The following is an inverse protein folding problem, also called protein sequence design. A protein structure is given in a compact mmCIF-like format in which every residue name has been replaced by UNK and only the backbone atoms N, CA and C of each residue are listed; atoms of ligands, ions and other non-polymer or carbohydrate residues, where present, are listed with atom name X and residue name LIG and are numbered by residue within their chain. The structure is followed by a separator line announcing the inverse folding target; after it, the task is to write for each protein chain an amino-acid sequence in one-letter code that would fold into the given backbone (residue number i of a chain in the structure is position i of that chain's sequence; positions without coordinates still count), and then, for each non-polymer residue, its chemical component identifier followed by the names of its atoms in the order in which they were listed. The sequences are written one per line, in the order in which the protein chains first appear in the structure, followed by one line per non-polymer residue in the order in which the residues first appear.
data_IF_415407301826
#
_entry.id   IF_415407301826
#
_cell.length_a   1.000
_cell.length_b   1.000
_cell.length_c   1.000
_cell.angle_alpha   90.00
_cell.angle_beta   90.00
_cell.angle_gamma   90.00
#
_symmetry.space_group_name_H-M   'P 1'
#
loop_
_entity.id
_entity.type
_entity.pdbx_description
1 polymer ?
#
# COMPACT_ATOMS: atom_id res chain seq x y z
N UNK A 1 2.50 -21.31 -9.16
CA UNK A 1 1.97 -20.43 -9.39
C UNK A 1 0.13 -20.06 -9.90
N UNK A 2 0.26 -20.29 -10.97
CA UNK A 2 -0.94 -20.69 -11.74
C UNK A 2 -2.34 -21.33 -10.73
N UNK A 3 -1.65 -22.02 -10.44
CA UNK A 3 -2.59 -23.03 -9.23
C UNK A 3 -3.14 -21.90 -8.06
N UNK A 4 -1.92 -21.77 -7.31
CA UNK A 4 -2.22 -20.38 -6.05
C UNK A 4 -3.23 -19.68 -6.62
N UNK A 5 -2.72 -18.82 -7.83
CA UNK A 5 -3.19 -17.57 -7.74
C UNK A 5 -4.77 -17.81 -8.43
N UNK A 6 -5.26 -19.11 -9.01
CA UNK A 6 -6.60 -19.55 -9.02
C UNK A 6 -7.39 -19.79 -7.98
N UNK A 7 -6.57 -20.15 -7.40
CA UNK A 7 -7.20 -20.74 -5.76
C UNK A 7 -7.61 -19.26 -5.36
N UNK A 8 -6.20 -18.41 -5.00
CA UNK A 8 -6.91 -16.92 -4.44
C UNK A 8 -7.97 -16.33 -4.99
N UNK A 9 -8.46 -16.18 -6.38
CA UNK A 9 -9.46 -15.56 -6.99
C UNK A 9 -10.65 -16.48 -6.81
N UNK A 10 -10.49 -17.57 -6.61
CA UNK A 10 -12.01 -18.54 -6.37
C UNK A 10 -12.13 -18.13 -4.56
N UNK A 11 -11.86 -17.99 -4.11
CA UNK A 11 -11.39 -17.92 -2.69
C UNK A 11 -11.90 -16.93 -2.23
N UNK A 12 -11.41 -15.17 -3.59
CA UNK A 12 -11.65 -14.22 -3.10
C UNK A 12 -13.17 -14.01 -3.61
N UNK A 13 -13.81 -15.11 -4.61
CA UNK A 13 -15.09 -14.39 -5.07
C UNK A 13 -16.00 -14.99 -4.31
N UNK A 14 -15.56 -16.02 -3.79
CA UNK A 14 -16.62 -17.12 -2.46
C UNK A 14 -16.86 -16.42 -1.84
N UNK A 15 -15.91 -15.57 -1.16
CA UNK A 15 -16.04 -14.46 0.08
C UNK A 15 -16.54 -13.23 -0.17
N UNK A 16 -16.44 -12.89 -1.62
CA UNK A 16 -17.44 -11.32 -2.34
C UNK A 16 -19.10 -12.43 -2.13
N UNK A 17 -19.17 -13.33 -2.35
CA UNK A 17 -20.07 -13.94 -2.71
C UNK A 17 -20.87 -14.11 -1.31
N UNK A 18 -20.51 -14.77 -0.43
CA UNK A 18 -20.88 -14.84 0.68
C UNK A 18 -21.17 -13.56 1.57
N UNK A 19 -20.52 -12.38 1.36
CA UNK A 19 -20.15 -10.72 1.89
C UNK A 19 -21.27 -10.51 1.19
N UNK A 20 -22.07 -10.91 0.15
CA UNK A 20 -23.10 -9.62 -0.85
C UNK A 20 -24.38 -11.08 0.37
N UNK A 21 -24.59 -12.00 0.67
CA UNK A 21 -25.24 -13.13 1.18
C UNK A 21 -25.61 -13.02 2.38
N UNK A 22 -24.81 -12.17 3.45
CA UNK A 22 -24.75 -11.66 4.76
C UNK A 22 -25.50 -11.05 5.01
N UNK A 23 -26.44 -11.45 6.33
CA UNK A 23 -27.28 -10.44 7.12
C UNK A 23 -27.40 -10.39 8.45
N UNK A 24 -26.21 -10.86 8.97
CA UNK A 24 -25.88 -10.39 9.87
C UNK A 24 -24.73 -9.44 10.08
N UNK A 25 -24.04 -9.07 11.11
CA UNK A 25 -22.52 -8.53 11.09
C UNK A 25 -21.59 -9.37 11.58
N UNK A 26 -21.49 -10.75 12.06
CA UNK A 26 -21.30 -11.76 12.24
C UNK A 26 -20.34 -12.52 10.82
N UNK A 27 -21.70 -12.45 10.12
CA UNK A 27 -21.89 -13.37 8.94
C UNK A 27 -21.08 -12.20 7.86
N UNK A 28 -21.34 -11.33 7.95
CA UNK A 28 -20.41 -10.30 7.46
C UNK A 28 -18.80 -10.66 7.68
N UNK A 29 -18.29 -10.40 8.85
CA UNK A 29 -16.90 -10.46 9.54
C UNK A 29 -16.58 -11.73 8.91
N UNK A 30 -16.60 -12.77 9.26
CA UNK A 30 -16.82 -13.96 8.71
C UNK A 30 -16.33 -14.20 7.14
N UNK A 31 -17.10 -13.39 6.11
CA UNK A 31 -17.24 -13.93 5.02
C UNK A 31 -15.59 -12.96 4.44
N UNK A 32 -16.14 -11.41 4.93
CA UNK A 32 -14.38 -10.81 4.91
C UNK A 32 -13.04 -11.17 5.34
N UNK A 33 -13.31 -12.27 6.10
CA UNK A 33 -11.90 -13.08 6.33
C UNK A 33 -11.31 -13.84 5.27
N UNK A 34 -12.70 -14.72 4.93
CA UNK A 34 -12.24 -15.62 3.69
C UNK A 34 -11.93 -15.00 2.49
N UNK A 35 -12.44 -13.53 2.17
CA UNK A 35 -12.25 -12.61 1.10
C UNK A 35 -10.80 -12.23 0.93
N UNK A 36 -10.21 -11.95 2.75
CA UNK A 36 -8.96 -11.41 2.75
C UNK A 36 -8.47 -12.33 2.80
N UNK A 37 -7.83 -13.77 2.89
CA UNK A 37 -7.22 -14.76 2.46
C UNK A 37 -6.95 -14.97 1.24
N UNK A 38 -8.15 -14.87 0.52
CA UNK A 38 -7.73 -14.73 -1.34
C UNK A 38 -6.89 -13.91 -1.26
N UNK A 39 -8.02 -12.54 -1.21
CA UNK A 39 -7.22 -11.29 -1.58
C UNK A 39 -5.74 -10.76 -1.26
N UNK A 40 -5.04 -11.71 -0.06
CA UNK A 40 -3.85 -11.52 0.39
C UNK A 40 -2.82 -11.90 -0.56
N UNK A 41 -3.09 -13.39 -1.17
CA UNK A 41 -2.69 -13.98 -2.35
C UNK A 41 -1.98 -13.50 -3.61
N UNK A 42 -3.03 -12.62 -4.14
CA UNK A 42 -3.54 -12.11 -5.27
C UNK A 42 -2.41 -11.42 -5.77
N UNK A 43 -2.00 -10.54 -5.39
CA UNK A 43 -0.89 -9.18 -5.77
C UNK A 43 0.78 -10.20 -4.98
N UNK A 44 0.95 -10.83 -4.08
CA UNK A 44 2.32 -11.07 -3.91
C UNK A 44 2.58 -12.10 -5.10
N UNK A 45 1.59 -13.08 -5.12
CA UNK A 45 1.82 -14.38 -6.38
C UNK A 45 1.65 -13.27 -7.89
N UNK A 46 1.09 -12.48 -8.36
CA UNK A 46 1.41 -11.81 -9.06
C UNK A 46 2.56 -11.11 -9.77
N UNK A 47 3.11 -10.66 -8.76
CA UNK A 47 4.30 -10.36 -8.35
C UNK A 47 5.35 -10.43 -8.88
N UNK A 48 5.67 -11.77 -7.88
CA UNK A 48 6.44 -13.18 -7.57
C UNK A 48 6.65 -13.63 -9.06
N UNK A 49 5.35 -13.54 -9.94
CA UNK A 49 5.29 -14.35 -11.38
C UNK A 49 5.79 -13.21 -12.73
N UNK A 50 5.91 -12.06 -12.01
CA UNK A 50 6.56 -10.94 -12.83
C UNK A 50 8.12 -11.47 -13.12
N UNK A 51 8.23 -11.19 -11.75
CA UNK A 51 9.60 -11.46 -11.52
C UNK A 51 10.44 -13.01 -11.88
N UNK A 52 9.75 -14.00 -12.18
CA UNK A 52 9.70 -14.61 -12.75
C UNK A 52 10.44 -15.37 -14.05
N UNK A 53 9.39 -13.85 -14.94
CA UNK A 53 8.93 -14.06 -16.03
C UNK A 53 9.98 -12.99 -17.27
N UNK A 54 10.02 -12.14 -16.56
CA UNK A 54 10.48 -10.32 -17.03
C UNK A 54 12.04 -10.68 -16.90
N UNK A 55 12.99 -10.79 -17.84
CA UNK A 55 14.12 -10.05 -17.93
C UNK A 55 14.18 -8.68 -16.59
N UNK A 56 15.76 -8.88 -15.75
CA UNK A 56 15.73 -8.06 -14.76
C UNK A 56 15.99 -6.57 -15.41
N UNK A 57 15.73 -6.42 -16.50
CA UNK A 57 16.63 -4.97 -17.27
C UNK A 57 15.23 -4.48 -17.92
N UNK A 58 14.15 -5.23 -18.00
CA UNK A 58 12.84 -5.08 -17.80
C UNK A 58 11.88 -5.12 -16.78
N UNK A 59 12.33 -4.95 -16.08
CA UNK A 59 11.71 -5.72 -14.30
C UNK A 59 10.90 -4.13 -13.89
N UNK A 60 10.97 -3.12 -13.96
CA UNK A 60 10.78 -1.69 -13.27
C UNK A 60 9.43 -1.79 -14.22
N UNK A 61 9.60 -1.47 -15.62
CA UNK A 61 8.26 -1.51 -16.76
C UNK A 61 7.46 -2.35 -16.38
N UNK A 62 7.80 -4.00 -16.58
CA UNK A 62 6.84 -5.11 -16.17
C UNK A 62 5.80 -4.56 -14.68
N UNK A 63 6.94 -4.22 -13.67
CA UNK A 63 6.42 -4.01 -12.19
C UNK A 63 5.56 -2.73 -12.19
N UNK A 64 5.46 -1.71 -13.06
CA UNK A 64 5.04 -0.31 -13.36
C UNK A 64 3.65 -1.05 -14.09
N UNK A 65 3.57 -1.36 -15.04
CA UNK A 65 2.50 -1.58 -15.90
C UNK A 65 1.50 -2.91 -14.78
N UNK A 66 2.16 -3.73 -14.09
CA UNK A 66 1.17 -4.56 -13.15
C UNK A 66 0.66 -3.91 -12.08
N UNK A 67 1.20 -2.71 -11.79
CA UNK A 67 0.96 -2.55 -10.26
C UNK A 67 -0.45 -1.19 -10.66
N UNK A 68 -0.46 -0.56 -11.84
CA UNK A 68 -1.10 0.12 -12.23
C UNK A 68 -2.46 0.02 -12.16
N UNK A 69 -3.26 -1.29 -12.04
CA UNK A 69 -4.89 -1.34 -11.63
C UNK A 69 -5.13 -1.38 -10.14
N UNK A 70 -3.81 -1.99 -9.12
CA UNK A 70 -3.65 -1.67 -7.85
C UNK A 70 -4.10 -0.56 -6.97
N UNK A 71 -3.46 0.75 -8.32
CA UNK A 71 -3.74 1.85 -7.60
C UNK A 71 -4.78 2.61 -8.19
N UNK A 72 -5.47 2.05 -9.28
CA UNK A 72 -6.74 2.70 -9.74
C UNK A 72 -8.25 2.02 -8.57
N UNK A 73 -7.70 0.96 -8.00
CA UNK A 73 -8.38 0.62 -7.08
C UNK A 73 -9.23 1.52 -5.90
N UNK A 74 -7.94 1.52 -5.22
CA UNK A 74 -8.40 2.23 -4.38
C UNK A 74 -8.43 3.96 -4.40
N UNK A 75 -8.56 4.59 -5.20
CA UNK A 75 -8.82 5.93 -5.46
C UNK A 75 -10.35 5.95 -6.40
N UNK A 76 -10.60 4.92 -7.32
CA UNK A 76 -11.78 4.89 -7.63
C UNK A 76 -12.77 3.90 -6.39
N UNK A 77 -12.80 3.53 -5.56
CA UNK A 77 -13.20 2.47 -5.01
C UNK A 77 -14.50 3.49 -4.01
N UNK A 78 -14.15 4.21 -3.26
CA UNK A 78 -15.07 5.16 -3.02
C UNK A 78 -16.19 5.85 -3.34
N UNK A 79 -15.91 6.52 -4.86
CA UNK A 79 -17.02 7.39 -5.55
C UNK A 79 -17.71 6.15 -6.25
N UNK A 80 -17.17 4.91 -6.51
CA UNK A 80 -17.81 3.85 -7.03
C UNK A 80 -18.74 2.74 -5.74
N UNK A 81 -17.97 3.00 -5.05
CA UNK A 81 -18.91 2.33 -3.61
C UNK A 81 -20.01 3.46 -2.89
N UNK A 82 -19.88 4.36 -3.24
CA UNK A 82 -20.81 5.39 -2.92
C UNK A 82 -22.42 5.70 -3.86
N UNK A 83 -21.38 5.51 -5.29
CA UNK A 83 -22.81 5.53 -6.06
C UNK A 83 -23.77 4.05 -5.70
N UNK A 84 -23.24 2.79 -5.72
CA UNK A 84 -23.43 1.81 -5.39
C UNK A 84 -24.82 1.46 -3.96
N UNK A 85 -24.26 2.28 -3.30
CA UNK A 85 -24.48 2.31 -1.78
C UNK A 85 -26.14 3.66 -2.01
N UNK A 86 -25.99 4.12 -2.92
CA UNK A 86 -26.65 5.38 -2.79
C UNK A 86 -28.38 5.03 -3.67
N UNK A 87 -27.41 4.42 -4.68
CA UNK A 87 -28.64 3.96 -5.82
C UNK A 87 -28.58 2.60 -6.08
N UNK A 88 -28.47 1.48 -5.31
CA UNK A 88 -28.48 0.15 -5.16
C UNK A 88 -28.27 -0.16 -3.85
N UNK A 89 -27.84 -1.12 -3.91
CA UNK A 89 -27.54 -1.32 -1.81
C UNK A 89 -26.25 -2.00 -1.92
N UNK A 90 -25.82 -1.75 -0.45
CA UNK A 90 -24.35 -1.87 -0.21
C UNK A 90 -23.82 -3.32 -0.65
N UNK A 91 -25.01 -4.32 -0.83
CA UNK A 91 -24.56 -6.01 -1.12
C UNK A 91 -24.14 -5.55 -2.71
N UNK A 92 -24.56 -4.44 -3.86
CA UNK A 92 -23.53 -4.66 -5.02
C UNK A 92 -22.19 -4.39 -5.05
N UNK A 93 -21.52 -3.67 -3.79
CA UNK A 93 -20.57 -3.42 -3.48
C UNK A 93 -19.42 -4.89 -3.92
N UNK A 94 -19.77 -5.67 -3.78
CA UNK A 94 -19.72 -7.13 -3.33
C UNK A 94 -19.72 -7.96 -4.81
N UNK A 95 -21.08 -7.76 -5.16
CA UNK A 95 -21.65 -8.30 -6.01
C UNK A 95 -20.92 -8.49 -7.25
N UNK A 96 -20.56 -6.96 -7.31
CA UNK A 96 -19.66 -7.04 -8.90
C UNK A 96 -18.00 -7.26 -8.91
N UNK A 97 -17.58 -7.97 -7.96
CA UNK A 97 -16.74 -8.85 -7.39
C UNK A 97 -16.53 -10.14 -8.01
N UNK A 98 -17.87 -10.74 -8.31
CA UNK A 98 -18.37 -12.10 -9.04
C UNK A 98 -18.01 -12.17 -10.60
N UNK A 99 -18.78 -11.48 -11.56
CA UNK A 99 -18.36 -11.37 -12.70
C UNK A 99 -16.38 -11.36 -12.83
N UNK A 100 -16.25 -10.30 -12.47
CA UNK A 100 -14.51 -10.19 -12.57
C UNK A 100 -13.77 -11.06 -11.98
N UNK A 101 -14.10 -12.22 -11.09
CA UNK A 101 -13.38 -13.17 -10.48
C UNK A 101 -13.72 -14.31 -11.27
N UNK A 102 -15.07 -14.50 -12.08
CA UNK A 102 -15.45 -15.49 -13.05
C UNK A 102 -14.32 -15.09 -13.97
N UNK A 103 -14.10 -13.93 -14.63
CA UNK A 103 -13.33 -13.71 -15.69
C UNK A 103 -11.92 -13.90 -15.35
N UNK A 104 -11.48 -13.26 -14.23
CA UNK A 104 -10.00 -13.53 -13.84
C UNK A 104 -9.58 -14.92 -14.03
N UNK A 105 -10.52 -15.66 -13.33
CA UNK A 105 -10.45 -17.24 -13.22
C UNK A 105 -10.18 -17.88 -14.36
N UNK A 106 -10.89 -17.79 -15.23
CA UNK A 106 -10.96 -18.30 -16.37
C UNK A 106 -9.77 -17.88 -18.02
N UNK A 107 -9.68 -16.49 -17.24
CA UNK A 107 -7.84 -15.63 -17.78
C UNK A 107 -6.57 -16.59 -16.98
N UNK A 108 -6.87 -16.76 -16.03
CA UNK A 108 -5.39 -17.24 -14.95
C UNK A 108 -5.66 -18.85 -15.72
N UNK A 109 -6.58 -19.66 -15.97
CA UNK A 109 -6.24 -20.90 -16.54
C UNK A 109 -5.54 -20.85 -17.71
N UNK A 110 -6.18 -19.99 -18.52
CA UNK A 110 -5.93 -19.83 -19.81
C UNK A 110 -4.37 -18.86 -20.57
N UNK A 111 -3.87 -18.50 -19.98
CA UNK A 111 -3.32 -17.50 -19.91
C UNK A 111 -1.75 -17.06 -19.31
N UNK A 112 -1.79 -17.90 -17.53
CA UNK A 112 -1.03 -17.76 -16.83
C UNK A 112 -0.07 -19.01 -16.93
N UNK A 113 1.55 -18.83 -17.13
CA UNK A 113 2.35 -20.03 -17.08
C UNK A 113 2.05 -20.74 -15.98
N UNK A 114 2.68 -21.66 -15.45
CA UNK A 114 2.65 -22.43 -14.31
C UNK A 114 3.72 -22.71 -14.02
N UNK A 115 4.59 -21.53 -13.46
CA UNK A 115 6.08 -22.05 -13.03
C UNK A 115 5.60 -22.87 -11.47
N UNK A 116 6.83 -23.98 -11.60
CA UNK A 116 6.84 -24.22 -10.04
C UNK A 116 8.37 -23.97 -9.11
N UNK A 117 7.97 -23.65 -7.95
CA UNK A 117 9.61 -23.68 -7.07
C UNK A 117 9.60 -24.77 -6.29
N UNK A 118 10.89 -25.02 -6.55
CA UNK A 118 10.95 -26.23 -5.16
C UNK A 118 10.34 -25.70 -3.97
N UNK A 119 9.67 -26.53 -2.94
CA UNK A 119 8.91 -26.09 -1.97
C UNK A 119 10.07 -26.39 -0.70
N UNK A 120 10.27 -25.67 0.29
CA UNK A 120 10.42 -25.77 1.21
C UNK A 120 9.36 -26.16 2.36
N UNK A 121 9.58 -27.01 3.22
CA UNK A 121 9.04 -27.19 4.44
C UNK A 121 8.65 -25.77 5.15
N UNK A 122 7.24 -26.32 5.21
CA UNK A 122 6.83 -25.20 6.20
C UNK A 122 6.89 -24.57 7.52
N UNK A 123 7.44 -23.64 7.94
CA UNK A 123 7.46 -22.91 8.89
C UNK A 123 6.52 -22.59 9.85
N UNK A 124 5.57 -23.68 10.00
CA UNK A 124 4.21 -23.35 10.79
C UNK A 124 4.11 -22.23 11.99
N UNK A 125 4.99 -22.99 12.61
CA UNK A 125 5.71 -21.95 14.01
C UNK A 125 5.89 -20.57 13.87
N UNK A 126 6.72 -20.23 12.64
CA UNK A 126 7.07 -18.87 12.29
C UNK A 126 6.23 -18.08 11.83
N UNK A 127 5.27 -18.94 11.05
CA UNK A 127 4.17 -18.71 10.57
C UNK A 127 2.84 -17.85 11.26
N UNK A 128 2.62 -18.62 12.68
CA UNK A 128 1.82 -18.91 13.19
C UNK A 128 2.13 -17.68 14.19
N UNK A 129 3.70 -17.24 14.69
CA UNK A 129 3.76 -15.88 15.40
C UNK A 129 3.96 -14.59 14.58
N UNK A 130 3.94 -14.48 13.43
CA UNK A 130 3.75 -13.22 12.60
C UNK A 130 2.65 -13.23 12.29
N UNK A 131 1.78 -14.42 11.93
CA UNK A 131 0.11 -14.17 11.33
C UNK A 131 -0.06 -13.39 12.83
N UNK A 132 0.00 -13.86 14.29
CA UNK A 132 -0.74 -13.43 15.19
C UNK A 132 -0.20 -12.04 15.69
N UNK A 133 1.22 -12.33 15.40
CA UNK A 133 1.22 -10.69 15.86
C UNK A 133 1.00 -9.36 14.74
N UNK A 134 0.98 -9.88 13.59
CA UNK A 134 0.54 -8.89 12.42
C UNK A 134 -1.32 -8.42 12.86
N UNK A 135 -2.10 -9.63 12.95
CA UNK A 135 -3.37 -9.49 13.18
C UNK A 135 -3.12 -8.83 14.44
N UNK A 136 -2.56 -9.12 15.39
CA UNK A 136 -3.09 -8.49 17.33
C UNK A 136 -2.84 -6.76 16.46
N UNK A 137 -1.72 -6.66 16.28
CA UNK A 137 -1.10 -5.19 16.15
C UNK A 137 -2.29 -4.83 15.11
N UNK A 138 -2.55 -4.87 13.97
CA UNK A 138 -3.82 -4.37 13.18
C UNK A 138 -4.81 -3.98 13.98
N UNK A 139 -5.34 -5.02 14.61
CA UNK A 139 -6.75 -4.65 15.30
C UNK A 139 -6.48 -3.37 16.49
N UNK A 140 -5.17 -3.66 17.12
CA UNK A 140 -4.65 -2.70 18.17
C UNK A 140 -4.69 -1.02 17.44
N UNK A 141 -4.49 -1.09 16.12
CA UNK A 141 -4.27 0.49 15.22
C UNK A 141 -5.86 0.87 15.12
N UNK A 142 -6.68 0.04 14.53
CA UNK A 142 -7.92 -0.16 13.92
C UNK A 142 -8.65 -0.18 15.36
N UNK A 143 -8.64 -0.46 16.55
CA UNK A 143 -9.31 -0.15 17.61
C UNK A 143 -9.11 1.07 18.35
N UNK A 144 -7.71 1.87 18.08
CA UNK A 144 -7.58 3.51 18.72
C UNK A 144 -8.46 4.07 18.14
N UNK A 145 -9.46 3.97 16.97
CA UNK A 145 -10.44 5.04 16.27
C UNK A 145 -11.37 5.07 16.93
N UNK A 146 -11.87 5.00 18.25
CA UNK A 146 -12.84 5.02 19.05
C UNK A 146 -13.98 3.54 19.16
N UNK A 147 -13.60 2.46 18.83
CA UNK A 147 -14.01 0.75 18.84
C UNK A 147 -15.19 0.85 20.50
N UNK A 148 -14.57 1.24 21.64
CA UNK A 148 -14.83 1.11 22.74
C UNK A 148 -13.46 0.45 23.29
N UNK A 149 -12.77 0.04 22.78
CA UNK A 149 -11.76 -0.57 23.54
C UNK A 149 -11.24 0.24 24.64
N UNK A 150 -11.08 -0.24 25.32
CA UNK A 150 -10.27 0.14 27.19
C UNK A 150 -8.56 0.34 26.45
N UNK A 151 -8.15 1.46 26.81
CA UNK A 151 -7.01 1.71 26.74
C UNK A 151 -5.95 1.12 27.61
N UNK A 152 -6.30 -0.11 28.24
CA UNK A 152 -5.37 -1.16 28.70
C UNK A 152 -5.73 -2.32 28.13
N UNK A 153 -6.46 -1.85 27.50
CA UNK A 153 -6.55 -3.74 26.51
C UNK A 153 -5.89 -3.62 24.79
N UNK A 154 -5.92 -1.69 24.99
CA UNK A 154 -5.53 -1.30 23.50
C UNK A 154 -3.33 -1.79 23.71
N UNK A 155 -3.37 -1.37 24.73
CA UNK A 155 -2.07 -1.33 25.18
C UNK A 155 -1.75 -2.96 25.75
N UNK A 156 -2.20 -3.82 25.68
CA UNK A 156 -2.17 -5.35 26.13
C UNK A 156 -1.90 -6.20 24.60
N UNK A 157 -2.89 -5.65 23.92
CA UNK A 157 -3.04 -6.22 22.36
C UNK A 157 -1.32 -5.77 21.72
N UNK A 158 -1.00 -4.30 22.17
CA UNK A 158 0.11 -3.44 21.48
C UNK A 158 1.34 -4.42 22.09
N UNK A 159 1.63 -5.00 23.29
CA UNK A 159 2.79 -5.96 23.69
C UNK A 159 2.11 -7.12 23.30
N UNK A 160 1.13 -7.99 22.97
CA UNK A 160 1.17 -9.23 22.28
C UNK A 160 1.21 -9.43 20.86
N UNK A 161 1.38 -8.19 20.59
CA UNK A 161 1.51 -8.09 18.80
C UNK A 161 3.20 -7.42 18.68
N UNK A 162 3.95 -6.86 20.21
CA UNK A 162 5.74 -6.85 19.93
C UNK A 162 6.50 -8.29 20.17
N UNK A 163 5.57 -8.89 21.28
CA UNK A 163 5.93 -10.38 21.65
C UNK A 163 6.27 -11.59 20.55
N UNK A 164 4.95 -11.12 20.23
CA UNK A 164 5.35 -12.12 19.23
C UNK A 164 5.81 -12.06 17.50
N UNK A 165 6.33 -10.76 17.72
CA UNK A 165 7.31 -10.54 16.18
C UNK A 165 8.52 -10.54 16.77
N UNK A 166 9.17 -10.18 18.04
CA UNK A 166 10.23 -10.49 19.15
C UNK A 166 10.44 -11.98 18.95
N UNK A 167 9.37 -13.17 19.19
CA UNK A 167 9.54 -14.14 19.58
C UNK A 167 9.74 -15.06 17.84
N UNK A 168 9.01 -14.62 17.01
CA UNK A 168 9.63 -14.63 15.61
C UNK A 168 10.91 -14.28 15.19
N UNK A 169 11.70 -13.36 15.22
CA UNK A 169 12.92 -13.06 15.15
C UNK A 169 13.87 -13.65 15.81
N UNK A 170 13.61 -14.28 16.91
CA UNK A 170 14.51 -15.09 17.64
C UNK A 170 13.91 -16.95 17.38
N UNK A 171 13.06 -16.58 16.83
CA UNK A 171 12.93 -18.33 16.00
C UNK A 171 13.52 -17.86 14.32
N UNK A 172 13.88 -16.95 14.36
CA UNK A 172 13.98 -17.28 12.73
C UNK A 172 15.74 -16.70 12.80
N UNK A 173 16.10 -16.47 13.49
CA UNK A 173 18.25 -16.35 14.02
C UNK A 173 18.57 -18.15 14.50
N UNK A 174 17.42 -18.37 14.82
CA UNK A 174 17.78 -19.69 14.91
C UNK A 174 17.77 -20.71 14.19
N UNK A 175 16.50 -20.83 13.33
CA UNK A 175 16.48 -21.90 12.34
C UNK A 175 16.83 -20.93 10.82
N UNK A 176 17.80 -22.14 10.36
CA UNK A 176 18.15 -21.65 8.82
C UNK A 176 17.01 -21.58 7.45
N UNK A 177 15.48 -22.37 8.10
CA UNK A 177 14.48 -22.41 7.40
C UNK A 177 13.20 -22.15 7.85
N UNK A 178 13.71 -20.62 8.86
CA UNK A 178 12.35 -19.70 9.06
C UNK A 178 11.55 -19.46 7.85
N UNK A 179 10.20 -18.93 7.85
CA UNK A 179 9.40 -18.40 7.06
C UNK A 179 9.60 -17.25 6.02
N UNK A 180 10.66 -16.33 7.02
CA UNK A 180 11.67 -15.42 6.33
C UNK A 180 12.93 -15.00 6.67
N UNK A 181 13.48 -15.54 6.27
CA UNK A 181 15.20 -15.62 6.62
C UNK A 181 16.07 -14.54 6.75
N UNK A 182 16.76 -14.36 7.79
CA UNK A 182 17.37 -13.09 8.02
C UNK A 182 18.95 -12.81 7.27
N UNK A 183 18.94 -13.89 6.52
CA UNK A 183 19.69 -13.47 5.29
C UNK A 183 18.73 -12.26 4.01
N UNK A 184 17.91 -12.30 4.01
CA UNK A 184 17.48 -11.11 3.16
C UNK A 184 17.78 -9.80 3.44
N UNK A 185 18.17 -9.42 4.92
CA UNK A 185 19.13 -8.27 5.36
C UNK A 185 20.34 -8.17 4.82
N UNK A 186 20.85 -9.43 4.50
CA UNK A 186 22.53 -9.01 3.77
C UNK A 186 22.60 -8.75 2.59
N UNK A 187 21.47 -8.28 2.03
CA UNK A 187 21.61 -7.59 0.78
C UNK A 187 21.27 -5.57 1.02
N UNK A 188 21.81 -4.65 1.20
CA UNK A 188 22.05 -3.34 1.46
C UNK A 188 20.79 -2.58 0.79
N UNK A 189 20.47 -2.74 -0.20
CA UNK A 189 19.43 -1.97 -1.12
C UNK A 189 18.12 -2.70 -0.38
N UNK A 190 18.10 -4.39 -0.09
CA UNK A 190 17.07 -4.87 0.23
C UNK A 190 16.61 -4.32 1.77
N UNK A 191 17.67 -4.06 2.86
CA UNK A 191 17.28 -3.27 3.81
C UNK A 191 17.09 -1.92 3.58
N UNK A 192 17.42 -1.00 3.04
CA UNK A 192 17.63 0.19 2.87
C UNK A 192 15.86 0.50 2.46
N UNK A 193 15.84 -0.42 1.27
CA UNK A 193 14.10 -0.06 0.84
C UNK A 193 13.79 -0.61 1.40
N UNK A 194 13.15 -1.96 2.17
CA UNK A 194 12.30 -2.33 3.51
C UNK A 194 12.29 -1.34 4.16
N UNK A 195 12.50 -0.58 5.03
CA UNK A 195 12.91 0.78 5.92
C UNK A 195 12.18 1.75 5.60
N UNK A 196 12.92 1.88 3.67
CA UNK A 196 12.21 3.28 3.40
C UNK A 196 10.94 3.15 2.96
N UNK A 197 10.26 2.14 2.66
CA UNK A 197 9.20 1.34 2.07
C UNK A 197 8.33 1.64 3.46
N UNK A 198 8.72 1.21 4.66
CA UNK A 198 7.84 1.14 5.48
C UNK A 198 7.40 2.93 6.04
N UNK A 199 8.92 3.32 6.00
CA UNK A 199 8.50 5.10 6.32
C UNK A 199 8.00 5.50 5.72
N UNK A 200 8.02 5.42 4.24
CA UNK A 200 7.46 6.46 3.18
C UNK A 200 6.22 6.05 2.97
N UNK A 201 5.41 4.85 3.25
CA UNK A 201 4.43 4.04 2.87
C UNK A 201 3.59 4.64 4.07
N UNK A 202 4.21 5.06 5.42
CA UNK A 202 3.03 5.68 6.44
C UNK A 202 2.46 7.43 6.03
N UNK A 203 3.48 8.02 5.62
CA UNK A 203 3.09 8.89 4.14
C UNK A 203 1.91 8.65 3.63
N UNK A 204 2.64 7.90 2.68
CA UNK A 204 1.26 7.67 1.42
C UNK A 204 0.47 7.12 1.68
N UNK A 205 0.40 6.09 2.56
CA UNK A 205 -1.04 5.74 3.19
C UNK A 205 -2.22 6.49 4.09
N UNK A 206 -1.58 7.74 4.52
CA UNK A 206 -2.55 9.03 4.83
C UNK A 206 -3.07 9.58 3.67
N UNK A 207 -2.50 9.73 2.22
CA UNK A 207 -3.05 10.15 1.27
C UNK A 207 -4.75 10.18 1.04
N UNK A 208 -4.75 7.92 0.64
CA UNK A 208 -6.06 7.71 0.42
C UNK A 208 -7.16 7.76 1.55
N UNK A 209 -6.92 8.26 2.67
CA UNK A 209 -7.44 8.69 3.67
C UNK A 209 -8.12 10.11 3.77
N UNK A 210 -6.80 11.28 3.64
CA UNK A 210 -7.00 12.47 3.69
C UNK A 210 -7.39 13.37 2.84
N UNK A 211 -7.31 12.79 1.78
CA UNK A 211 -7.71 13.78 0.44
C UNK A 211 -9.40 13.45 0.32
N UNK A 212 -10.01 12.36 0.51
CA UNK A 212 -11.31 12.06 0.46
C UNK A 212 -11.94 12.98 1.55
N UNK A 213 -11.48 12.64 2.82
CA UNK A 213 -12.06 13.24 3.86
C UNK A 213 -11.87 14.63 3.81
N UNK A 214 -10.74 15.44 3.18
CA UNK A 214 -10.30 16.71 3.14
C UNK A 214 -11.25 17.60 2.02
N UNK A 215 -11.85 17.23 1.05
CA UNK A 215 -12.85 17.15 -0.26
C UNK A 215 -14.29 17.67 0.86
N UNK A 216 -14.57 16.17 0.84
CA UNK A 216 -15.93 16.19 1.52
C UNK A 216 -16.40 16.56 2.98
N UNK A 217 -15.67 16.34 3.80
CA UNK A 217 -15.76 17.46 5.16
C UNK A 217 -15.23 19.02 5.48
N UNK A 218 -13.94 19.03 4.60
CA UNK A 218 -13.10 20.18 4.75
C UNK A 218 -13.53 21.39 3.56
N UNK A 219 -14.17 21.16 2.49
CA UNK A 219 -14.56 21.95 1.82
C UNK A 219 -16.02 21.68 0.98
N UNK A 220 -16.39 20.55 1.53
CA UNK A 220 -18.07 20.23 1.69
C UNK A 220 -18.96 19.80 0.40
N UNK A 221 -17.91 19.28 -0.27
CA UNK A 221 -18.09 18.89 -1.61
C UNK A 221 -18.91 17.38 -1.46
N UNK A 222 -19.79 17.30 -2.30
CA UNK A 222 -20.34 15.58 -2.76
C UNK A 222 -19.70 14.67 -2.52
N UNK A 223 -19.80 13.46 -2.08
CA UNK A 223 -19.30 12.00 -2.20
C UNK A 223 -18.85 11.87 -3.80
N UNK A 224 -19.67 12.37 -4.55
CA UNK A 224 -19.66 12.13 -6.28
C UNK A 224 -18.82 13.32 -7.33
N UNK A 225 -18.92 14.39 -6.34
CA UNK A 225 -17.96 15.66 -6.66
C UNK A 225 -16.24 15.31 -6.32
N UNK A 226 -16.38 14.78 -5.33
CA UNK A 226 -14.34 14.84 -4.62
C UNK A 226 -14.44 13.16 -5.61
N UNK A 227 -15.27 12.57 -5.69
CA UNK A 227 -14.93 11.12 -6.18
C UNK A 227 -14.33 11.81 -8.62
N UNK A 228 -14.85 12.58 -8.90
CA UNK A 228 -14.75 13.54 -9.88
C UNK A 228 -13.75 14.58 -10.01
N UNK A 229 -12.96 14.88 -8.84
CA UNK A 229 -11.92 15.63 -8.43
C UNK A 229 -10.89 14.52 -8.08
N UNK A 230 -10.85 13.58 -7.55
CA UNK A 230 -9.83 12.90 -7.83
C UNK A 230 -9.43 11.54 -9.05
N UNK A 231 -9.87 12.04 -9.91
CA UNK A 231 -9.87 10.96 -11.26
C UNK A 231 -8.31 11.99 -11.82
N UNK A 232 -8.02 12.93 -11.96
CA UNK A 232 -7.11 13.89 -12.53
C UNK A 232 -5.71 13.16 -11.58
N UNK A 233 -5.61 12.73 -10.81
CA UNK A 233 -4.63 12.02 -9.69
C UNK A 233 -4.84 10.78 -10.56
N UNK A 234 -5.89 9.72 -10.98
CA UNK A 234 -5.63 8.78 -11.35
C UNK A 234 -4.96 8.79 -12.72
N UNK A 235 -5.01 9.65 -13.62
CA UNK A 235 -4.71 9.98 -14.74
C UNK A 235 -2.91 10.22 -14.42
N UNK A 236 -2.77 11.33 -13.92
CA UNK A 236 -1.40 11.42 -13.66
C UNK A 236 -0.33 10.17 -13.06
N UNK A 237 -1.09 9.39 -12.62
CA UNK A 237 -0.27 8.31 -11.64
C UNK A 237 -0.26 7.27 -13.30
N UNK A 238 -1.60 7.43 -14.27
CA UNK A 238 -1.13 6.41 -15.17
C UNK A 238 -0.12 6.99 -16.22
N UNK A 239 0.08 8.21 -16.03
CA UNK A 239 1.07 9.19 -17.35
C UNK A 239 2.38 8.86 -17.08
N UNK A 240 2.49 8.86 -16.13
CA UNK A 240 3.81 8.28 -15.58
C UNK A 240 4.21 7.63 -15.35
N UNK A 241 3.30 6.29 -15.59
CA UNK A 241 4.02 4.83 -15.28
C UNK A 241 4.47 4.57 -16.81
N UNK A 242 4.67 5.47 -18.01
CA UNK A 242 5.45 5.28 -19.16
C UNK A 242 6.47 5.83 -19.28
N UNK A 243 7.00 6.75 -17.94
CA UNK A 243 8.17 7.69 -18.01
C UNK A 243 8.68 7.51 -16.72
N UNK A 244 8.27 6.75 -16.07
CA UNK A 244 9.13 6.29 -14.57
C UNK A 244 10.48 5.78 -14.75
N UNK A 245 10.39 4.69 -15.38
CA UNK A 245 11.78 3.80 -16.34
C UNK A 245 12.91 5.08 -16.97
N UNK A 246 12.59 5.90 -17.51
CA UNK A 246 13.52 6.77 -18.08
C UNK A 246 14.16 7.52 -17.15
N UNK A 247 13.19 8.35 -16.15
CA UNK A 247 13.22 9.10 -14.92
C UNK A 247 14.49 8.60 -14.15
N UNK A 248 14.10 7.19 -13.32
CA UNK A 248 14.83 6.23 -12.59
C UNK A 248 16.46 6.01 -13.45
N UNK A 249 16.73 5.75 -14.49
CA UNK A 249 17.73 6.05 -15.45
C UNK A 249 18.63 6.83 -15.99
N UNK A 250 17.72 7.84 -15.48
CA UNK A 250 18.61 8.98 -16.25
C UNK A 250 19.05 9.93 -14.93
N UNK A 251 17.93 9.83 -13.89
CA UNK A 251 18.74 10.66 -12.27
C UNK A 251 19.53 9.46 -11.06
N UNK A 252 19.05 8.13 -11.31
CA UNK A 252 19.19 7.12 -10.49
C UNK A 252 18.14 7.32 -9.21
N UNK A 253 18.38 6.22 -8.58
CA UNK A 253 17.27 5.82 -7.22
C UNK A 253 17.04 6.86 -6.36
N UNK A 254 18.15 6.99 -5.41
CA UNK A 254 18.37 8.39 -4.50
C UNK A 254 18.14 9.47 -5.08
N UNK A 255 18.34 9.80 -6.07
CA UNK A 255 18.00 11.46 -6.49
C UNK A 255 16.26 11.25 -6.50
N UNK A 256 15.62 10.30 -7.26
CA UNK A 256 14.30 10.03 -7.69
C UNK A 256 13.56 9.72 -6.26
N UNK A 257 14.34 9.04 -5.74
CA UNK A 257 13.44 8.48 -4.19
C UNK A 257 13.16 10.16 -3.22
N UNK A 258 14.69 10.79 -3.26
CA UNK A 258 14.57 12.29 -2.09
C UNK A 258 13.75 13.27 -3.14
N UNK A 259 13.94 13.47 -4.17
CA UNK A 259 12.82 14.66 -4.95
C UNK A 259 11.48 14.21 -4.92
N UNK A 260 10.89 12.60 -4.92
CA UNK A 260 9.66 12.51 -4.85
C UNK A 260 9.27 12.74 -3.43
N UNK A 261 9.86 11.87 -2.78
CA UNK A 261 9.74 12.03 -1.25
C UNK A 261 9.15 13.90 -0.98
N UNK A 262 10.24 14.72 -1.15
CA UNK A 262 10.03 16.01 -0.53
C UNK A 262 8.77 16.81 -1.72
N UNK A 263 8.79 16.42 -2.76
CA UNK A 263 7.90 16.48 -3.93
C UNK A 263 6.43 16.39 -3.25
N UNK A 264 6.19 15.16 -2.58
CA UNK A 264 4.81 14.64 -2.57
C UNK A 264 4.51 15.46 -1.17
N UNK A 265 5.63 15.94 -0.58
CA UNK A 265 5.46 16.86 0.92
C UNK A 265 4.62 18.17 0.13
N UNK A 266 5.65 18.55 -0.62
CA UNK A 266 5.33 20.16 -0.89
C UNK A 266 4.13 19.96 -1.66
N UNK A 267 3.47 18.93 -2.74
CA UNK A 267 2.46 18.91 -3.59
C UNK A 267 1.11 19.12 -2.22
N UNK A 268 1.55 18.13 -1.54
CA UNK A 268 0.44 17.36 -0.64
C UNK A 268 -0.15 19.63 0.46
N UNK A 269 1.13 19.96 0.58
CA UNK A 269 1.16 21.30 1.37
C UNK A 269 0.08 22.55 0.20
N UNK A 270 0.60 22.55 -1.06
CA UNK A 270 0.24 23.06 -2.32
C UNK A 270 -1.01 22.67 -2.09
N UNK A 271 -1.93 21.38 -2.07
CA UNK A 271 -3.33 21.27 -2.25
C UNK A 271 -3.48 21.64 -0.87
N UNK A 272 -3.76 21.85 0.01
CA UNK A 272 -3.75 22.35 1.17
C UNK A 272 -3.92 24.04 1.21
N UNK A 273 -3.13 24.81 0.57
CA UNK A 273 -3.31 26.12 0.81
C UNK A 273 -4.33 26.35 -0.71
N UNK A 274 -4.00 25.69 -1.69
CA UNK A 274 -4.98 26.12 -2.68
C UNK A 274 -7.15 25.63 -2.74
N UNK A 275 -6.84 24.33 -1.52
CA UNK A 275 -8.00 24.47 -1.20
C UNK A 275 -8.46 25.40 -0.46
N UNK A 276 -7.64 25.49 0.20
CA UNK A 276 -8.15 26.81 1.86
C UNK A 276 -8.42 28.18 1.11
N UNK A 277 -7.87 28.60 0.24
CA UNK A 277 -7.82 29.77 -0.88
C UNK A 277 -8.87 29.75 -1.26
N UNK A 278 -9.65 28.38 -1.69
CA UNK A 278 -11.12 28.65 -2.41
C UNK A 278 -10.63 28.78 -4.06
N UNK A 279 -9.42 28.47 -4.14
CA UNK A 279 -8.68 27.98 -5.87
C UNK A 279 -9.29 26.83 -6.20
N UNK A 280 -10.53 26.68 -6.19
CA UNK A 280 -11.02 25.21 -6.22
C UNK A 280 -10.46 24.73 -7.90
N UNK A 281 -10.37 25.65 -8.87
CA UNK A 281 -10.09 25.65 -10.39
C UNK A 281 -8.30 24.91 -10.43
N UNK A 282 -7.98 25.54 -9.36
CA UNK A 282 -6.48 24.69 -9.38
C UNK A 282 -5.79 23.27 -8.74
N UNK A 283 -7.30 22.66 -8.05
CA UNK A 283 -7.38 21.53 -7.36
C UNK A 283 -7.16 20.30 -8.43
N UNK A 284 -7.89 20.21 -9.51
CA UNK A 284 -7.58 19.46 -10.29
C UNK A 284 -5.82 18.72 -11.22
N UNK A 285 -5.19 20.33 -11.08
CA UNK A 285 -3.80 20.20 -10.82
C UNK A 285 -2.78 19.96 -10.11
N UNK A 286 -3.26 20.00 -8.90
CA UNK A 286 -2.13 19.50 -7.73
C UNK A 286 -2.52 18.06 -7.40
N UNK A 287 -3.62 17.79 -7.78
CA UNK A 287 -4.17 16.49 -7.30
C UNK A 287 -3.43 15.47 -8.69
N UNK A 288 -3.43 16.01 -9.27
CA UNK A 288 -2.77 15.45 -11.03
C UNK A 288 -1.14 14.95 -10.71
N UNK A 289 -0.43 16.33 -10.11
CA UNK A 289 0.71 16.05 -9.73
C UNK A 289 0.80 15.42 -8.56
N UNK A 290 -0.02 15.32 -7.29
CA UNK A 290 0.25 14.44 -6.22
C UNK A 290 0.12 12.93 -6.93
N UNK A 291 -0.67 12.44 -8.11
CA UNK A 291 -0.61 11.37 -8.60
C UNK A 291 0.48 10.68 -9.17
N UNK A 292 1.05 11.63 -9.69
CA UNK A 292 2.62 11.42 -10.94
C UNK A 292 3.63 11.53 -9.66
N UNK A 293 3.59 12.56 -8.49
CA UNK A 293 4.94 12.67 -7.90
C UNK A 293 4.55 11.05 -6.70
N UNK A 294 3.32 10.54 -6.35
CA UNK A 294 2.85 9.11 -5.63
C UNK A 294 3.65 8.10 -6.57
N UNK A 295 3.16 7.79 -7.78
CA UNK A 295 3.01 6.96 -8.75
C UNK A 295 4.65 6.38 -8.79
N UNK A 296 5.51 7.70 -8.73
CA UNK A 296 7.08 7.61 -9.42
C UNK A 296 7.93 6.93 -8.07
N UNK A 297 7.29 7.58 -6.78
CA UNK A 297 7.84 7.19 -5.44
C UNK A 297 7.76 5.63 -5.12
N UNK A 298 6.48 4.96 -5.67
CA UNK A 298 5.90 3.68 -5.57
C UNK A 298 6.86 2.95 -6.22
N UNK A 299 6.77 3.21 -7.30
CA UNK A 299 6.96 2.14 -8.60
C UNK A 299 9.02 2.14 -8.17
N UNK A 300 9.21 3.71 -7.72
CA UNK A 300 10.81 3.47 -7.25
C UNK A 300 11.11 2.61 -6.09
N UNK A 301 10.47 2.88 -5.41
CA UNK A 301 10.66 2.25 -3.76
C UNK A 301 10.52 0.67 -4.22
N UNK A 302 9.77 -0.14 -4.74
CA UNK A 302 9.27 -1.07 -5.08
C UNK A 302 10.37 -1.82 -5.73
N UNK A 303 10.83 -1.02 -6.92
CA UNK A 303 12.26 -1.67 -8.00
C UNK A 303 13.05 -2.00 -7.20
N UNK A 304 13.59 -0.75 -6.17
CA UNK A 304 15.09 -0.63 -5.47
C UNK A 304 14.35 -1.87 -4.26
N UNK A 305 14.03 -2.49 -4.04
CA UNK A 305 14.15 -3.20 -2.58
C UNK A 305 14.07 -4.71 -3.33
N UNK A 306 13.54 -4.84 -4.14
CA UNK A 306 13.66 -5.67 -4.90
C UNK A 306 14.78 -6.63 -5.64
N UNK A 307 15.13 -5.90 -6.72
CA UNK A 307 15.89 -5.32 -7.52
C UNK A 307 17.63 -6.27 -7.36
N UNK A 308 18.23 -6.58 -6.13
CA UNK A 308 19.54 -6.95 -6.02
C UNK A 308 18.89 -8.07 -5.08
N UNK A 309 18.29 -8.63 -5.14
CA UNK A 309 18.58 -9.82 -4.36
C UNK A 309 18.01 -11.20 -5.12
N UNK A 310 18.60 -12.53 -4.45
CA UNK A 310 18.85 -13.63 -5.21
C UNK A 310 17.89 -14.50 -5.28
N UNK A 311 17.33 -15.35 -6.18
CA UNK A 311 16.38 -15.58 -6.94
C UNK A 311 15.66 -16.30 -6.05
N UNK A 312 16.30 -17.05 -5.25
CA UNK A 312 15.79 -18.06 -4.24
C UNK A 312 15.79 -17.02 -3.05
N UNK A 313 15.84 -16.32 -3.21
CA UNK A 313 14.63 -15.14 -1.91
C UNK A 313 14.04 -14.32 -2.49
N UNK A 314 13.89 -14.57 -3.59
CA UNK A 314 12.59 -13.47 -3.99
C UNK A 314 11.50 -13.62 -3.43
N UNK A 315 10.82 -14.79 -3.54
CA UNK A 315 9.65 -14.99 -3.01
C UNK A 315 9.44 -14.51 -1.62
N UNK A 316 10.22 -14.92 -1.20
CA UNK A 316 10.45 -14.14 0.51
C UNK A 316 10.54 -12.74 0.48
N UNK A 317 11.31 -12.19 0.27
CA UNK A 317 11.67 -10.75 0.18
C UNK A 317 10.44 -10.23 -0.29
N UNK A 318 9.75 -10.15 -1.55
CA UNK A 318 8.25 -10.04 -1.81
C UNK A 318 7.35 -9.86 -0.91
N UNK A 319 6.95 -11.39 -0.85
CA UNK A 319 6.41 -11.62 0.94
C UNK A 319 6.38 -10.58 2.09
N UNK A 320 7.58 -10.48 1.90
CA UNK A 320 8.07 -9.63 3.68
C UNK A 320 7.60 -7.98 3.23
N UNK A 321 7.83 -7.40 1.99
CA UNK A 321 7.72 -6.06 1.49
C UNK A 321 6.30 -6.22 1.50
N UNK A 322 5.09 -6.76 0.85
CA UNK A 322 4.08 -6.96 0.77
C UNK A 322 3.30 -6.83 2.36
N UNK A 323 3.83 -7.62 3.33
CA UNK A 323 3.28 -7.37 4.59
C UNK A 323 3.58 -6.03 5.10
N UNK A 324 4.88 -5.38 4.96
CA UNK A 324 5.42 -4.29 5.34
C UNK A 324 4.49 -2.82 4.70
N UNK A 325 4.30 -3.36 3.72
CA UNK A 325 3.31 -2.30 2.86
C UNK A 325 2.07 -2.05 3.94
N UNK A 326 1.55 -2.97 4.18
CA UNK A 326 0.05 -3.34 5.15
C UNK A 326 0.02 -2.87 6.37
N UNK A 327 1.57 -3.10 6.91
CA UNK A 327 1.45 -2.78 8.21
C UNK A 327 1.42 -1.23 8.41
N UNK A 328 2.05 -0.61 7.05
CA UNK A 328 2.93 0.74 6.84
C UNK A 328 1.54 1.36 6.84
N UNK A 329 0.83 1.32 5.41
CA UNK A 329 -0.97 1.99 4.89
C UNK A 329 -1.40 2.20 6.39
N UNK A 330 -1.90 0.99 7.28
CA UNK A 330 -2.61 0.77 8.72
C UNK A 330 -1.95 2.02 9.55
N UNK A 331 -0.47 2.27 9.69
CA UNK A 331 -0.26 2.92 10.61
C UNK A 331 -0.47 4.76 10.24
N UNK A 332 -0.54 4.91 8.87
CA UNK A 332 -0.55 5.75 8.40
C UNK A 332 -1.75 6.69 8.89
N UNK A 333 -2.87 5.46 7.90
CA UNK A 333 -4.43 5.82 8.74
C UNK A 333 -4.54 6.09 10.00
N UNK A 334 -4.08 5.05 10.46
CA UNK A 334 -4.28 5.93 12.19
C UNK A 334 -3.88 6.63 12.92
N UNK A 335 -2.67 7.17 11.95
CA UNK A 335 -2.10 8.58 12.49
C UNK A 335 -2.81 9.55 11.43
N UNK A 336 -3.25 9.35 10.56
CA UNK A 336 -4.14 10.73 10.28
C UNK A 336 -5.51 10.95 10.77
N UNK A 337 -5.90 9.70 11.19
CA UNK A 337 -7.26 9.43 12.13
C UNK A 337 -6.95 10.26 13.19
N UNK A 338 -6.13 9.38 14.24
CA UNK A 338 -5.68 10.90 15.42
C UNK A 338 -5.46 12.13 15.16
N UNK A 339 -4.35 12.54 14.23
CA UNK A 339 -4.17 13.62 13.84
C UNK A 339 -5.54 14.76 14.08
N UNK A 340 -6.47 14.27 13.03
CA UNK A 340 -7.68 15.14 12.93
C UNK A 340 -8.33 15.15 13.99
N UNK A 341 -8.94 13.63 15.02
CA UNK A 341 -9.21 14.14 16.04
C UNK A 341 -8.58 14.90 17.28
N UNK A 342 -7.38 15.12 17.60
CA UNK A 342 -6.37 15.75 18.38
C UNK A 342 -6.86 17.13 18.06
N UNK A 343 -6.81 17.60 16.75
CA UNK A 343 -7.12 19.20 16.35
C UNK A 343 -8.68 19.67 16.56
N UNK A 344 -9.60 18.60 16.26
CA UNK A 344 -10.96 18.59 16.25
C UNK A 344 -11.59 18.67 17.32
N UNK A 345 -10.50 18.06 18.65
CA UNK A 345 -11.14 18.45 19.92
C UNK A 345 -10.42 19.75 20.50
N UNK A 346 -9.73 19.92 20.34
CA UNK A 346 -9.06 21.75 19.98
C UNK A 346 -9.70 22.76 20.24
N UNK A 347 -10.76 22.53 19.11
CA UNK A 347 -11.68 23.45 18.20
C UNK A 347 -12.95 23.14 18.31
N UNK A 348 -14.00 24.13 18.75
CA UNK A 348 -14.91 23.74 18.81
C UNK A 348 -15.93 23.72 17.95
N UNK A 349 -16.69 22.67 17.48
CA UNK A 349 -17.44 22.21 16.23
C UNK A 349 -18.25 22.99 15.56
N UNK A 350 -18.47 24.34 16.36
CA UNK A 350 -19.50 25.10 15.86
C UNK A 350 -19.14 26.39 15.05
N UNK A 351 -17.61 26.67 14.41
CA UNK A 351 -17.56 27.37 13.60
C UNK A 351 -17.23 27.01 11.88
N UNK A 352 -17.82 27.51 11.22
CA UNK A 352 -16.76 26.80 9.80
C UNK A 352 -15.48 27.02 9.84
N UNK A 353 -15.08 27.96 10.32
CA UNK A 353 -13.82 28.58 10.13
C UNK A 353 -12.74 27.90 10.87
N UNK A 354 -13.00 27.04 11.91
CA UNK A 354 -12.57 25.91 12.75
C UNK A 354 -12.33 24.45 12.12
N UNK A 355 -13.50 24.03 10.92
CA UNK A 355 -13.30 22.84 10.28
C UNK A 355 -11.54 23.22 9.31
N UNK A 356 -11.28 24.43 8.96
CA UNK A 356 -10.45 24.84 8.06
C UNK A 356 -9.47 25.05 8.26
N UNK A 357 -9.38 25.36 9.85
CA UNK A 357 -7.85 25.18 10.79
C UNK A 357 -7.76 23.91 11.15
N UNK A 358 -8.25 23.10 11.36
CA UNK A 358 -8.11 21.90 11.76
C UNK A 358 -7.20 21.10 10.76
N UNK A 359 -7.74 21.38 9.54
CA UNK A 359 -7.49 20.35 8.38
C UNK A 359 -6.13 21.12 7.87
N UNK A 360 -5.92 22.42 8.19
CA UNK A 360 -4.61 23.18 7.96
C UNK A 360 -3.37 22.21 8.15
N UNK A 361 -3.83 22.42 10.16
CA UNK A 361 -2.56 21.92 10.89
C UNK A 361 -2.61 20.22 11.10
N UNK A 362 -3.76 19.25 10.22
CA UNK A 362 -3.53 18.33 9.91
C UNK A 362 -3.14 17.87 8.82
N UNK A 363 -2.83 18.59 7.84
CA UNK A 363 -1.65 19.13 6.89
C UNK A 363 -0.50 19.24 6.96
N UNK A 364 -0.82 19.88 7.54
CA UNK A 364 1.08 20.47 8.01
C UNK A 364 1.66 18.96 8.56
N UNK A 365 0.93 18.52 9.23
CA UNK A 365 1.51 17.51 10.35
C UNK A 365 1.84 16.26 9.09
N UNK A 366 1.20 16.09 8.40
CA UNK A 366 1.16 15.04 7.26
C UNK A 366 2.72 15.24 6.23
N UNK A 367 2.63 16.47 5.88
CA UNK A 367 3.60 17.08 4.93
C UNK A 367 5.07 16.94 5.85
N UNK A 368 5.02 17.52 6.94
CA UNK A 368 6.18 16.66 7.92
C UNK A 368 6.77 15.16 7.77
N UNK A 369 5.40 14.71 8.37
CA UNK A 369 5.58 13.05 7.67
C UNK A 369 6.10 12.35 7.09
N UNK A 370 5.39 13.17 5.83
CA UNK A 370 6.03 12.55 4.06
C UNK A 370 7.29 12.64 4.02
N UNK A 371 7.78 13.88 4.78
CA UNK A 371 9.04 13.90 4.27
C UNK A 371 10.52 13.86 4.87
N UNK A 372 10.01 13.43 5.97
CA UNK A 372 11.05 12.63 6.82
C UNK A 372 11.60 11.70 6.30
N UNK A 373 10.93 10.24 5.59
CA UNK A 373 11.75 9.15 4.71
C UNK A 373 12.47 9.80 3.49
N UNK A 374 12.82 11.20 3.90
CA UNK A 374 13.80 11.47 2.37
C UNK A 374 15.31 11.26 2.85
N UNK A 375 15.82 11.26 4.61
CA UNK A 375 16.66 10.92 5.20
C UNK A 375 17.09 9.41 5.11
N UNK A 376 16.17 8.58 5.29
CA UNK A 376 16.39 7.25 4.66
C UNK A 376 17.15 7.14 3.18
N UNK A 377 16.48 7.91 2.44
CA UNK A 377 16.77 7.61 0.86
C UNK A 377 17.64 7.91 0.48
N UNK A 378 18.05 9.33 1.48
CA UNK A 378 19.50 10.15 0.86
C UNK A 378 20.58 9.03 1.22
N UNK A 379 20.53 8.24 1.94
CA UNK A 379 21.34 6.84 1.94
C UNK A 379 21.73 5.90 1.11
N UNK A 380 20.27 6.10 0.11
CA UNK A 380 20.34 4.64 -0.96
C UNK A 380 21.33 5.11 -2.19
N UNK A 381 22.01 3.89 -2.34
CA UNK A 381 23.28 4.19 -3.44
C UNK A 381 22.63 4.55 -4.91
N UNK A 382 23.20 5.70 -5.21
CA UNK A 382 22.76 6.25 -6.55
C UNK A 382 23.13 5.49 -7.78
N UNK A 383 22.62 4.61 -8.08
CA UNK A 383 22.59 3.80 -9.43
C UNK A 383 21.33 3.49 -10.08
N UNK A 384 21.54 3.65 -11.11
CA UNK A 384 20.49 3.78 -12.33
C UNK A 384 20.33 2.12 -12.93
N UNK A 385 19.06 2.19 -13.77
CA UNK A 385 18.68 0.63 -13.29
C UNK A 385 19.62 -0.12 -14.71
N UNK A 386 20.49 0.70 -15.85
CA UNK A 386 21.72 0.45 -16.68
C UNK A 386 22.63 0.29 -15.85
N UNK A 387 23.00 1.40 -14.60
CA UNK A 387 24.84 1.13 -14.18
C UNK A 387 24.10 -0.15 -13.45
N UNK A 388 23.40 -0.98 -12.62
CA UNK A 388 22.94 -1.72 -12.00
C UNK A 388 23.49 -3.36 -13.06
N UNK A 389 23.12 -2.93 -13.84
CA UNK A 389 23.12 -4.49 -15.37
C UNK A 389 24.62 -4.09 -15.38
N UNK A 390 25.64 -2.97 -15.57
CA UNK A 390 27.20 -3.33 -16.03
C UNK A 390 27.95 -3.79 -14.87
N UNK A 391 27.35 -3.21 -13.66
CA UNK A 391 27.84 -3.73 -12.31
C UNK A 391 28.10 -5.49 -11.99
N UNK A 392 26.87 -6.11 -12.73
CA UNK A 392 26.32 -7.77 -12.57
C UNK A 392 27.31 -8.21 -13.31
N UNK A 393 27.81 -7.59 -14.62
CA UNK A 393 28.36 -8.21 -16.03
C UNK A 393 29.65 -8.20 -15.17
N UNK A 394 30.48 -7.07 -14.25
CA UNK A 394 31.82 -7.13 -14.22
C UNK A 394 32.15 -7.95 -12.70
N UNK A 395 31.10 -8.88 -12.22
CA UNK A 395 31.43 -9.48 -11.14
C UNK A 395 31.04 -10.68 -11.43
N UNK A 396 30.78 -11.39 -13.04
CA UNK A 396 30.65 -12.50 -13.20
C UNK A 396 31.76 -12.90 -13.84
N UNK A 397 32.30 -11.92 -14.52
CA UNK A 397 33.87 -12.24 -14.93
C UNK A 397 35.10 -12.13 -14.30
#
# INVERSE_FOLDING_TARGET
MRNIFFTAIILFTLGSLFCAGSSTLNELVMARVLQGVGGAMMVPVGRLTVMKIVPREQYMAAMTFVTLPGQIGPLLGPALGGILVEYASWHWIFLINIPVGIVGAIATLMLMPNYTMQTRRFDLSGFAMLAVGMAVLTLALDGSKGTGISSISLAALVICGVLAIALYLKHAHRNPRALFSLSLFRTPTFSLGLFGSFAGRIGSGMLPFMTPVFLQIGLGFSPFHAGLMMIPMVLGSMGMKRIVVQVVNRFGYRRVLVATTLGLSLVSLLLMTTALLGWYYALPFVLFLQGMVNSTRFSSMNTLTLKDLPDDLASSGNSLLSMIMQLSMSIGVTIAGLLLGMFGQQHSVIDSGSTHTVFMYTWLCIAFIIALPAIIFARVPNDTQTNAVISRRKRST
#
